data_IF_964766494289
#
_entry.id   IF_964766494289
#
_cell.length_a   1.000
_cell.length_b   1.000
_cell.length_c   1.000
_cell.angle_alpha   90.00
_cell.angle_beta   90.00
_cell.angle_gamma   90.00
#
_symmetry.space_group_name_H-M   'P 1'
#
loop_
_entity.id
_entity.type
_entity.pdbx_description
1 polymer ?
#
# COMPACT_ATOMS: atom_id res chain seq x y z
N UNK A 1 49.69 -21.36 9.15
CA UNK A 1 49.47 -20.40 7.76
C UNK A 1 49.01 -19.69 7.55
N UNK A 2 49.04 -18.11 7.38
CA UNK A 2 48.49 -17.06 7.44
C UNK A 2 47.74 -17.01 5.87
N UNK A 3 46.13 -16.49 6.03
CA UNK A 3 45.45 -16.56 4.79
C UNK A 3 44.45 -15.46 4.82
N UNK A 4 43.79 -15.33 4.08
CA UNK A 4 42.85 -14.42 3.67
C UNK A 4 41.13 -15.30 3.86
N UNK A 5 40.33 -14.69 4.24
CA UNK A 5 39.19 -15.39 4.43
C UNK A 5 38.22 -15.03 3.04
N UNK A 6 38.40 -15.58 1.91
CA UNK A 6 37.58 -14.96 0.76
C UNK A 6 36.51 -15.58 0.62
N UNK A 7 35.66 -16.87 1.01
CA UNK A 7 34.11 -16.72 1.36
C UNK A 7 33.84 -17.71 2.37
N UNK A 8 32.63 -17.82 2.71
CA UNK A 8 32.15 -18.70 3.89
C UNK A 8 30.85 -19.31 3.48
N UNK A 9 30.96 -20.56 3.38
CA UNK A 9 29.84 -21.55 3.10
C UNK A 9 29.56 -22.12 4.22
N UNK A 10 27.84 -21.61 5.18
CA UNK A 10 27.87 -21.95 6.42
C UNK A 10 26.97 -23.20 6.43
N UNK A 11 26.39 -23.38 5.26
CA UNK A 11 25.71 -24.72 4.96
C UNK A 11 26.86 -26.19 5.40
N UNK A 12 27.57 -26.19 4.84
CA UNK A 12 29.45 -27.13 4.62
C UNK A 12 29.95 -26.93 5.79
N UNK A 13 29.97 -26.35 6.95
CA UNK A 13 30.54 -25.18 7.55
C UNK A 13 32.57 -25.26 6.87
N UNK A 14 32.44 -24.91 6.18
CA UNK A 14 33.85 -24.46 5.03
C UNK A 14 34.12 -22.96 5.04
N UNK A 15 35.08 -22.52 4.58
CA UNK A 15 35.65 -21.43 3.65
C UNK A 15 36.80 -21.40 2.96
N UNK A 16 36.76 -20.92 1.90
CA UNK A 16 37.62 -20.67 0.93
C UNK A 16 38.60 -19.86 1.78
N UNK A 17 39.63 -20.00 1.72
CA UNK A 17 41.35 -19.53 2.22
C UNK A 17 42.20 -19.00 1.23
N UNK A 18 42.23 -18.34 0.63
CA UNK A 18 43.67 -17.70 -0.02
C UNK A 18 45.03 -17.63 0.78
N UNK A 19 46.05 -18.33 0.70
CA UNK A 19 47.16 -18.94 1.37
C UNK A 19 48.03 -17.40 0.58
N UNK A 20 49.40 -17.05 1.60
CA UNK A 20 49.95 -16.42 1.00
C UNK A 20 51.14 -16.82 0.22
N UNK A 21 51.38 -15.91 -0.81
CA UNK A 21 52.37 -16.56 -1.27
C UNK A 21 51.65 -17.40 -2.99
N UNK A 22 50.51 -17.76 -3.22
CA UNK A 22 49.74 -18.24 -3.97
C UNK A 22 48.46 -17.46 -4.39
N UNK A 23 48.21 -17.61 -5.60
CA UNK A 23 46.87 -17.32 -6.25
C UNK A 23 45.66 -18.13 -5.97
N UNK A 24 46.07 -19.58 -5.83
CA UNK A 24 45.09 -20.46 -5.58
C UNK A 24 44.48 -20.18 -3.97
N UNK A 25 42.91 -20.91 -3.98
CA UNK A 25 42.04 -20.86 -2.80
C UNK A 25 42.18 -22.34 -2.31
N UNK A 26 42.17 -22.43 -1.27
CA UNK A 26 41.80 -23.85 -0.59
C UNK A 26 40.72 -23.91 0.22
N UNK A 27 39.41 -25.05 0.86
CA UNK A 27 38.84 -24.99 1.34
C UNK A 27 39.34 -25.65 2.99
N UNK A 28 39.44 -24.53 4.05
CA UNK A 28 39.17 -24.78 5.07
C UNK A 28 38.25 -25.02 6.22
N UNK A 29 38.10 -26.04 7.14
CA UNK A 29 37.09 -25.98 8.08
C UNK A 29 37.16 -25.01 9.03
N UNK A 30 36.06 -24.56 9.50
CA UNK A 30 36.12 -23.22 10.85
C UNK A 30 35.60 -24.31 12.22
N UNK A 31 36.39 -24.03 13.27
CA UNK A 31 35.69 -24.62 14.63
C UNK A 31 34.56 -24.68 15.50
N UNK A 32 34.01 -25.54 15.66
CA UNK A 32 32.63 -25.38 16.56
C UNK A 32 32.44 -24.86 17.58
N UNK A 33 33.36 -25.19 18.19
CA UNK A 33 33.94 -25.04 19.98
C UNK A 33 33.46 -23.72 20.79
N UNK A 34 33.62 -22.73 20.61
CA UNK A 34 32.93 -21.20 21.07
C UNK A 34 31.80 -20.25 20.51
N UNK A 35 31.89 -20.34 18.91
CA UNK A 35 30.88 -19.03 18.63
C UNK A 35 30.42 -19.99 17.43
N UNK A 36 28.88 -19.62 16.88
CA UNK A 36 27.99 -20.67 15.68
C UNK A 36 28.50 -19.49 14.64
N UNK A 37 29.01 -18.17 14.94
CA UNK A 37 29.19 -17.12 14.02
C UNK A 37 30.47 -17.01 14.74
N UNK A 38 31.88 -17.52 14.36
CA UNK A 38 33.12 -15.89 15.14
C UNK A 38 32.84 -14.95 14.36
N UNK A 39 33.31 -13.18 15.15
CA UNK A 39 33.63 -12.37 14.86
C UNK A 39 34.71 -12.19 13.40
N UNK A 40 35.73 -12.81 13.63
CA UNK A 40 36.52 -13.00 11.92
C UNK A 40 36.01 -14.01 10.92
N UNK A 41 34.68 -14.39 10.83
CA UNK A 41 34.59 -15.31 9.50
C UNK A 41 33.82 -14.12 9.25
N UNK A 42 34.34 -13.53 8.45
CA UNK A 42 33.82 -12.63 7.31
C UNK A 42 35.20 -12.20 6.55
N UNK A 43 34.48 -12.82 4.61
CA UNK A 43 35.37 -12.45 4.04
C UNK A 43 36.08 -11.04 3.90
N UNK A 44 37.31 -11.39 3.93
CA UNK A 44 38.53 -10.24 3.87
C UNK A 44 39.39 -10.13 4.89
N UNK A 45 39.07 -10.87 6.18
CA UNK A 45 39.87 -11.05 7.79
C UNK A 45 40.82 -12.08 7.47
N UNK A 46 41.78 -11.53 7.80
CA UNK A 46 43.51 -12.44 8.15
C UNK A 46 43.23 -13.33 9.42
N UNK A 47 43.43 -14.72 8.49
CA UNK A 47 43.03 -16.07 9.47
C UNK A 47 44.35 -16.67 9.21
N UNK A 48 44.56 -17.47 10.55
CA UNK A 48 45.21 -18.89 10.29
C UNK A 48 44.82 -19.91 10.18
N UNK A 49 45.70 -20.69 9.34
CA UNK A 49 45.07 -22.00 9.16
C UNK A 49 46.35 -22.92 9.68
N UNK A 50 45.27 -24.21 9.90
CA UNK A 50 46.58 -25.42 10.15
C UNK A 50 45.76 -26.81 9.56
N UNK A 51 47.18 -27.90 9.51
CA UNK A 51 46.16 -29.53 9.66
C UNK A 51 45.77 -29.38 11.01
N UNK A 52 44.76 -30.34 10.78
CA UNK A 52 43.88 -30.73 12.08
C UNK A 52 44.57 -31.68 12.98
N UNK A 53 45.27 -31.64 13.97
CA UNK A 53 46.08 -32.92 14.25
C UNK A 53 45.35 -34.40 14.98
N UNK A 54 43.98 -34.62 14.26
CA UNK A 54 43.59 -35.87 14.70
C UNK A 54 43.23 -36.63 13.12
N UNK A 55 43.05 -35.72 11.85
CA UNK A 55 42.35 -36.27 10.90
C UNK A 55 43.12 -36.04 9.49
N UNK A 56 43.64 -36.89 8.81
CA UNK A 56 44.83 -36.36 7.76
C UNK A 56 43.94 -35.79 6.66
N UNK A 57 44.73 -34.61 6.20
CA UNK A 57 43.75 -34.04 5.02
C UNK A 57 42.74 -32.70 5.01
N UNK A 58 42.60 -32.54 6.66
CA UNK A 58 41.88 -31.85 7.10
C UNK A 58 42.45 -30.08 7.63
N UNK A 59 42.59 -29.34 6.65
CA UNK A 59 43.08 -28.17 7.02
C UNK A 59 41.75 -27.35 7.85
N UNK A 60 42.26 -26.38 9.09
CA UNK A 60 41.33 -26.11 9.88
C UNK A 60 41.82 -24.12 10.21
N UNK A 61 41.05 -23.34 10.32
CA UNK A 61 40.72 -22.03 10.68
C UNK A 61 41.19 -21.92 12.20
N UNK A 62 42.55 -22.32 12.67
CA UNK A 62 42.46 -21.85 13.94
C UNK A 62 42.63 -20.90 14.86
N UNK A 63 42.40 -19.39 14.53
CA UNK A 63 42.56 -18.05 14.58
C UNK A 63 42.30 -17.01 13.65
N UNK A 64 42.45 -15.71 14.14
CA UNK A 64 42.92 -14.39 13.33
C UNK A 64 44.20 -14.60 12.97
N UNK A 65 44.36 -14.24 12.01
CA UNK A 65 46.08 -13.76 10.93
C UNK A 65 46.18 -12.41 11.80
N UNK A 66 47.28 -12.42 11.87
CA UNK A 66 48.23 -11.35 12.38
C UNK A 66 48.53 -9.99 11.27
N UNK A 67 48.30 -10.89 9.91
CA UNK A 67 49.02 -9.97 8.47
C UNK A 67 47.99 -10.52 7.53
N UNK A 68 47.91 -9.78 6.92
CA UNK A 68 47.00 -9.92 5.25
C UNK A 68 48.24 -10.36 4.67
N UNK A 69 47.98 -11.32 3.76
CA UNK A 69 49.18 -11.84 2.84
C UNK A 69 49.00 -10.82 1.98
N UNK A 70 50.57 -10.34 1.56
CA UNK A 70 51.10 -9.90 0.27
C UNK A 70 50.50 -10.50 -1.08
N UNK A 71 49.84 -10.24 -2.12
CA UNK A 71 49.42 -11.10 -3.16
C UNK A 71 50.51 -11.21 -3.72
N UNK A 72 50.75 -12.18 -4.35
CA UNK A 72 51.30 -12.39 -5.79
C UNK A 72 50.93 -11.77 -7.04
N UNK A 73 52.21 -11.27 -7.88
CA UNK A 73 51.96 -10.19 -8.52
C UNK A 73 50.53 -10.79 -9.83
N UNK A 74 50.09 -9.63 -9.83
CA UNK A 74 48.92 -9.51 -10.68
C UNK A 74 47.78 -10.44 -10.07
N UNK A 75 47.53 -10.36 -8.40
CA UNK A 75 46.40 -10.96 -7.55
C UNK A 75 45.80 -9.90 -6.99
N UNK A 76 44.58 -10.09 -6.26
CA UNK A 76 43.76 -9.20 -5.22
C UNK A 76 44.39 -9.63 -3.71
N UNK A 77 44.61 -8.96 -3.23
CA UNK A 77 44.94 -9.22 -1.66
C UNK A 77 43.66 -10.00 -0.77
N UNK A 78 42.69 -8.88 -1.38
CA UNK A 78 41.36 -9.42 -0.34
C UNK A 78 40.28 -9.68 -1.35
N UNK A 79 39.64 -10.62 -1.30
CA UNK A 79 38.21 -10.72 -2.25
C UNK A 79 37.33 -9.32 -2.24
N UNK A 80 36.79 -9.60 -4.12
CA UNK A 80 36.34 -8.51 -3.49
C UNK A 80 34.85 -8.09 -2.83
N UNK A 81 34.59 -7.10 -2.36
CA UNK A 81 34.09 -6.00 -1.24
C UNK A 81 32.50 -6.57 -2.29
N UNK A 82 31.26 -7.56 -1.84
CA UNK A 82 30.20 -7.60 -2.36
C UNK A 82 29.70 -6.23 -2.53
N UNK A 83 29.02 -6.38 -4.02
CA UNK A 83 27.87 -4.92 -4.41
C UNK A 83 27.44 -5.08 -3.35
N UNK A 84 26.89 -3.96 -2.24
CA UNK A 84 25.63 -3.58 -1.42
C UNK A 84 24.70 -3.33 -2.42
N UNK A 85 23.78 -4.32 -1.90
CA UNK A 85 21.96 -4.28 -2.83
C UNK A 85 21.35 -2.58 -2.52
N UNK A 86 21.10 -2.43 -3.79
CA UNK A 86 19.80 -1.22 -3.72
C UNK A 86 18.83 -1.48 -2.80
N UNK A 87 18.85 -0.29 -1.75
CA UNK A 87 17.76 0.10 -1.02
C UNK A 87 17.99 1.80 -0.81
N UNK A 88 16.49 2.14 0.16
CA UNK A 88 16.42 2.89 0.64
C UNK A 88 16.90 2.92 2.08
N UNK A 89 17.84 3.75 2.27
CA UNK A 89 18.78 3.60 3.32
C UNK A 89 18.07 4.15 4.45
N UNK A 90 17.85 5.51 4.94
CA UNK A 90 17.11 6.31 5.22
C UNK A 90 15.98 7.02 4.97
N UNK A 91 14.89 7.83 5.37
CA UNK A 91 14.02 8.87 4.90
C UNK A 91 13.54 8.21 3.67
N UNK A 92 13.18 8.92 2.76
CA UNK A 92 12.61 9.08 1.72
C UNK A 92 11.18 8.43 1.65
N UNK A 93 10.32 9.19 2.98
CA UNK A 93 8.79 8.72 3.10
C UNK A 93 7.83 9.28 2.35
N UNK A 94 7.40 8.72 2.05
CA UNK A 94 5.59 9.53 1.55
C UNK A 94 4.96 9.98 2.88
N UNK A 95 4.61 11.42 2.77
CA UNK A 95 3.42 11.80 3.53
C UNK A 95 2.56 12.73 2.67
N UNK A 96 0.84 12.55 2.86
CA UNK A 96 -0.03 13.61 2.18
C UNK A 96 0.54 15.18 1.97
N UNK A 97 -0.07 16.23 1.15
CA UNK A 97 -0.29 17.36 1.76
C UNK A 97 -1.79 17.91 2.73
N UNK A 98 -0.87 18.30 3.45
CA UNK A 98 -2.27 18.72 5.12
C UNK A 98 -3.31 19.57 4.45
N UNK A 99 -2.86 21.15 3.92
CA UNK A 99 -3.36 21.90 3.86
C UNK A 99 -3.76 22.60 2.71
N UNK A 100 -3.32 21.61 1.47
CA UNK A 100 -3.95 21.61 -0.15
C UNK A 100 -4.23 20.30 -0.32
N UNK A 101 -5.91 20.40 -0.11
CA UNK A 101 -6.47 18.83 -0.03
C UNK A 101 -6.91 18.64 -1.92
N UNK A 102 -5.44 18.30 -1.97
CA UNK A 102 -5.10 18.25 -3.59
C UNK A 102 -4.97 16.82 -4.13
N UNK A 103 -4.91 16.75 -5.23
CA UNK A 103 -4.19 14.90 -5.24
C UNK A 103 -2.37 14.71 -5.55
N UNK A 104 -2.40 15.32 -4.40
CA UNK A 104 -0.72 15.64 -4.18
C UNK A 104 -0.30 14.87 -2.98
N UNK A 105 1.51 14.39 -3.09
CA UNK A 105 1.67 13.25 -2.45
C UNK A 105 3.65 14.26 -2.04
N UNK A 106 3.78 14.23 -0.66
CA UNK A 106 5.19 14.72 -0.60
C UNK A 106 6.30 13.81 0.02
N UNK A 107 7.16 13.83 -0.92
CA UNK A 107 8.29 12.88 -0.22
C UNK A 107 9.16 13.47 0.10
N UNK A 108 9.55 12.90 1.29
CA UNK A 108 10.52 13.41 2.34
C UNK A 108 11.88 13.39 2.23
N UNK A 109 13.17 14.15 2.49
CA UNK A 109 14.22 13.81 2.39
C UNK A 109 14.86 12.63 2.61
N UNK A 110 15.81 11.80 2.55
CA UNK A 110 16.32 10.70 2.78
C UNK A 110 18.18 10.42 1.75
N UNK A 111 18.18 9.18 2.00
CA UNK A 111 19.52 8.31 0.90
C UNK A 111 19.26 6.99 0.73
N UNK A 112 19.66 6.86 -0.33
CA UNK A 112 19.10 5.70 -0.85
C UNK A 112 20.63 5.04 -1.91
N UNK A 113 20.39 4.10 -2.13
CA UNK A 113 21.76 3.21 -2.83
C UNK A 113 21.47 2.54 -4.10
N UNK A 114 21.96 2.73 -5.32
CA UNK A 114 21.62 1.94 -6.63
C UNK A 114 22.90 2.13 -7.33
N UNK A 115 23.38 0.92 -7.58
CA UNK A 115 24.53 0.20 -7.95
C UNK A 115 25.61 -0.09 -6.93
N UNK A 116 25.93 0.19 -5.49
CA UNK A 116 26.70 0.37 -5.03
C UNK A 116 26.87 1.31 -4.62
N UNK A 117 26.19 2.82 -5.49
CA UNK A 117 26.84 4.23 -4.89
C UNK A 117 25.36 4.74 -3.81
N UNK A 118 25.69 4.88 -2.69
CA UNK A 118 24.84 6.40 -1.84
C UNK A 118 24.71 7.59 -2.44
N UNK A 119 23.35 8.21 -2.69
CA UNK A 119 23.02 9.01 -2.75
C UNK A 119 22.15 9.61 -1.95
N UNK A 120 22.01 10.96 -2.17
CA UNK A 120 21.03 11.73 -1.08
C UNK A 120 20.00 12.30 -2.07
N UNK A 121 18.71 12.37 -1.22
CA UNK A 121 17.45 13.29 -1.85
C UNK A 121 17.17 14.56 -1.09
N UNK A 122 17.60 15.25 -2.05
CA UNK A 122 17.69 17.26 -0.85
C UNK A 122 16.35 17.34 -0.71
N UNK A 123 16.61 18.03 0.26
CA UNK A 123 15.43 19.27 0.39
C UNK A 123 15.27 20.34 -0.92
N UNK A 124 13.92 20.71 -1.17
CA UNK A 124 13.83 21.05 -2.06
C UNK A 124 12.97 22.53 -1.05
N UNK A 125 13.33 23.86 -1.89
CA UNK A 125 12.62 25.38 -1.42
C UNK A 125 11.46 25.43 -1.06
N UNK A 126 10.69 25.96 0.01
CA UNK A 126 9.61 26.35 0.62
C UNK A 126 8.77 26.91 -0.93
N UNK A 127 9.60 27.37 -1.29
CA UNK A 127 8.86 28.67 -2.58
C UNK A 127 9.18 28.43 -4.01
N UNK A 128 9.18 27.10 -4.17
CA UNK A 128 9.46 26.40 -5.36
C UNK A 128 8.31 26.44 -6.07
N UNK A 129 8.11 25.91 -7.52
CA UNK A 129 6.39 26.35 -8.18
C UNK A 129 6.35 24.64 -8.02
N UNK A 130 7.18 24.13 -7.17
CA UNK A 130 7.06 22.11 -6.88
C UNK A 130 6.18 22.09 -5.42
N UNK A 131 6.76 22.91 -4.74
CA UNK A 131 6.70 22.70 -3.31
C UNK A 131 6.69 24.01 -2.33
N UNK A 132 4.89 24.28 -2.04
CA UNK A 132 4.74 25.73 -1.32
C UNK A 132 4.29 25.07 0.08
N UNK A 133 4.45 26.45 1.18
CA UNK A 133 4.10 26.52 2.52
C UNK A 133 3.05 25.78 2.84
N UNK A 134 1.99 26.17 1.94
CA UNK A 134 0.05 25.76 2.03
C UNK A 134 0.37 24.00 2.17
N UNK A 135 1.18 23.61 1.30
CA UNK A 135 0.92 22.02 1.56
C UNK A 135 1.27 21.61 2.86
N UNK A 136 2.00 21.88 4.03
CA UNK A 136 2.25 20.94 5.24
C UNK A 136 3.01 20.79 5.53
N UNK A 137 4.19 20.57 4.92
CA UNK A 137 5.30 19.81 5.20
C UNK A 137 6.57 20.65 6.01
N UNK A 138 7.03 20.34 6.90
CA UNK A 138 8.09 20.74 7.67
C UNK A 138 9.36 21.14 6.75
N UNK A 139 9.81 22.34 7.04
CA UNK A 139 10.84 23.09 6.42
C UNK A 139 11.95 21.86 6.25
N UNK A 140 12.41 22.41 5.05
CA UNK A 140 14.02 21.32 5.01
C UNK A 140 14.14 19.79 5.34
N UNK A 141 12.25 19.37 4.90
CA UNK A 141 12.71 18.03 5.16
C UNK A 141 11.72 17.44 3.72
N UNK A 142 11.50 18.07 2.56
CA UNK A 142 10.63 17.70 1.96
C UNK A 142 11.34 18.01 0.69
N UNK A 143 11.69 16.26 -0.10
CA UNK A 143 12.70 16.69 -1.13
C UNK A 143 11.67 16.85 -2.61
N UNK A 144 10.66 16.37 -2.85
CA UNK A 144 9.41 17.01 -3.94
C UNK A 144 8.26 16.49 -3.43
N UNK A 145 7.24 17.27 -4.24
CA UNK A 145 6.19 17.40 -4.61
C UNK A 145 5.31 16.96 -5.60
N UNK A 146 4.75 15.89 -5.37
CA UNK A 146 3.90 15.50 -6.89
C UNK A 146 2.45 15.54 -7.14
N UNK A 147 2.22 15.67 -8.06
CA UNK A 147 0.86 15.79 -8.49
C UNK A 147 0.50 14.20 -8.68
N UNK A 148 -0.37 13.94 -8.25
CA UNK A 148 -1.42 12.29 -8.45
C UNK A 148 -2.15 12.61 -9.48
N UNK A 149 -2.59 12.04 -10.89
CA UNK A 149 -3.56 12.31 -12.00
C UNK A 149 -4.76 11.71 -10.75
N UNK A 150 -5.48 12.39 -11.76
CA UNK A 150 -7.13 11.71 -11.61
C UNK A 150 -7.48 10.57 -10.80
N UNK A 151 -8.43 10.29 -10.29
CA UNK A 151 -9.06 8.92 -9.58
C UNK A 151 -9.50 8.04 -10.90
N UNK A 152 -9.25 6.76 -10.78
CA UNK A 152 -9.81 5.71 -11.88
C UNK A 152 -11.51 5.88 -11.70
N UNK A 153 -12.38 5.87 -12.80
CA UNK A 153 -13.82 5.91 -12.83
C UNK A 153 -14.50 5.00 -11.89
N UNK A 154 -15.44 5.60 -11.71
CA UNK A 154 -16.70 4.67 -10.54
C UNK A 154 -16.30 2.98 -11.34
N UNK A 155 -16.54 2.34 -9.86
CA UNK A 155 -15.93 0.87 -9.40
C UNK A 155 -14.41 0.25 -10.16
N UNK A 156 -13.72 1.52 -10.32
CA UNK A 156 -12.19 1.27 -10.62
C UNK A 156 -11.31 1.63 -9.41
N UNK A 157 -9.99 0.88 -9.69
CA UNK A 157 -9.32 0.84 -8.65
C UNK A 157 -8.17 0.94 -8.93
N UNK A 158 -6.93 1.79 -8.48
CA UNK A 158 -5.44 2.05 -9.10
C UNK A 158 -4.80 2.00 -7.80
N UNK A 159 -3.28 1.68 -8.17
CA UNK A 159 -2.32 1.84 -7.33
C UNK A 159 -1.19 2.15 -8.27
N UNK A 160 -0.92 3.31 -7.47
CA UNK A 160 0.39 4.23 -8.02
C UNK A 160 1.68 3.97 -7.60
N UNK A 161 2.66 4.01 -8.27
CA UNK A 161 4.07 4.48 -7.68
C UNK A 161 5.07 5.71 -7.40
N UNK A 162 5.65 5.58 -6.60
CA UNK A 162 6.59 6.93 -6.44
C UNK A 162 7.87 6.42 -6.58
N UNK A 163 8.89 6.70 -7.89
CA UNK A 163 10.39 6.08 -7.32
C UNK A 163 11.71 7.03 -7.60
N UNK A 164 12.47 6.67 -7.48
CA UNK A 164 14.33 7.67 -7.34
C UNK A 164 14.65 7.00 -8.58
N UNK A 165 15.26 7.33 -9.08
CA UNK A 165 16.62 7.04 -10.31
C UNK A 165 18.04 7.76 -9.32
N UNK A 166 19.16 7.35 -10.29
CA UNK A 166 20.78 7.33 -9.86
C UNK A 166 20.60 8.96 -9.95
N UNK A 167 20.09 9.88 -11.03
CA UNK A 167 20.11 10.79 -10.81
C UNK A 167 19.28 11.89 -10.10
N UNK A 168 18.70 11.19 -8.81
CA UNK A 168 17.88 11.92 -7.89
C UNK A 168 16.63 12.60 -8.31
N UNK A 169 16.34 12.36 -9.71
CA UNK A 169 14.43 12.37 -9.77
C UNK A 169 13.75 11.57 -9.34
N UNK A 170 12.86 12.51 -8.68
CA UNK A 170 11.00 11.81 -8.09
C UNK A 170 10.44 11.60 -9.68
N UNK A 171 10.19 10.07 -10.24
CA UNK A 171 9.35 9.74 -11.07
C UNK A 171 8.01 9.07 -9.98
N UNK A 172 7.07 9.15 -11.07
CA UNK A 172 5.71 9.02 -10.58
C UNK A 172 5.00 8.16 -11.67
N UNK A 173 4.69 6.84 -11.12
CA UNK A 173 4.32 5.73 -12.03
C UNK A 173 2.91 5.46 -11.79
N UNK A 174 1.76 5.86 -12.78
CA UNK A 174 0.40 5.72 -12.73
C UNK A 174 0.52 3.74 -12.96
N UNK A 175 -0.68 2.95 -12.04
CA UNK A 175 -0.76 2.15 -12.42
C UNK A 175 -2.41 1.80 -13.16
N UNK A 176 -2.25 0.12 -13.69
CA UNK A 176 -3.22 0.00 -14.95
C UNK A 176 -4.50 -0.11 -13.51
N UNK A 177 -5.68 0.66 -14.28
CA UNK A 177 -6.83 0.87 -13.08
C UNK A 177 -7.24 -1.06 -13.16
N UNK A 178 -7.68 -1.51 -12.13
CA UNK A 178 -8.61 -2.78 -12.03
C UNK A 178 -9.79 -2.40 -11.15
N UNK A 179 -10.54 -3.66 -11.15
CA UNK A 179 -11.60 -4.12 -10.38
C UNK A 179 -11.63 -4.94 -9.67
N UNK A 180 -11.26 -6.18 -9.56
CA UNK A 180 -11.21 -6.96 -8.66
C UNK A 180 -10.04 -7.31 -8.02
N UNK A 181 -8.44 -7.64 -9.52
CA UNK A 181 -7.03 -8.04 -9.02
C UNK A 181 -6.61 -6.58 -9.15
N UNK A 182 -6.29 -6.51 -7.64
CA UNK A 182 -5.06 -5.45 -8.34
C UNK A 182 -3.91 -5.93 -9.18
N UNK A 183 -3.53 -4.37 -9.24
CA UNK A 183 -2.21 -4.60 -10.65
C UNK A 183 -1.60 -3.89 -10.09
N UNK A 184 -0.07 -4.27 -9.62
CA UNK A 184 0.99 -3.16 -8.99
C UNK A 184 1.63 -2.52 -10.04
N UNK A 185 1.88 -1.27 -10.47
CA UNK A 185 3.31 -0.97 -10.66
C UNK A 185 4.55 -1.80 -10.93
N UNK A 186 5.10 -1.20 -11.74
CA UNK A 186 6.81 -1.88 -11.82
C UNK A 186 7.83 -1.01 -11.39
N UNK A 187 8.36 -1.21 -10.43
CA UNK A 187 9.89 -0.57 -10.32
C UNK A 187 10.49 -0.96 -12.02
N UNK A 188 11.19 0.61 -12.10
CA UNK A 188 12.07 0.99 -13.44
C UNK A 188 14.03 -0.13 -12.36
N UNK A 189 14.21 -0.43 -14.15
CA UNK A 189 15.43 -1.13 -14.03
C UNK A 189 16.34 -0.70 -12.73
N UNK A 190 16.37 0.64 -12.76
CA UNK A 190 17.29 1.66 -12.39
C UNK A 190 17.21 2.94 -11.65
N UNK A 191 15.97 2.09 -10.72
CA UNK A 191 15.01 3.19 -9.66
C UNK A 191 14.76 2.13 -8.68
N UNK A 192 14.67 2.96 -7.26
CA UNK A 192 14.10 2.59 -6.33
C UNK A 192 13.10 2.95 -6.17
N UNK A 193 11.83 2.33 -5.20
CA UNK A 193 10.67 2.28 -4.51
C UNK A 193 10.80 3.55 -3.59
N UNK A 194 10.16 4.65 -3.91
CA UNK A 194 10.07 5.91 -2.76
C UNK A 194 8.88 5.36 -1.74
N UNK A 195 9.33 5.30 -0.25
CA UNK A 195 8.11 5.23 0.55
C UNK A 195 8.45 3.45 1.65
N UNK A 196 9.20 2.97 1.23
CA UNK A 196 9.73 1.68 1.77
C UNK A 196 9.29 0.82 0.59
N UNK A 197 9.65 -0.45 0.87
CA UNK A 197 9.05 -1.81 -0.25
C UNK A 197 8.16 -2.80 0.81
N UNK A 198 7.23 -2.68 0.23
CA UNK A 198 6.04 -2.43 -0.64
C UNK A 198 5.07 -1.15 -0.11
N UNK A 199 5.25 -0.10 -0.82
CA UNK A 199 4.48 1.45 -0.43
C UNK A 199 3.97 2.34 -1.65
N UNK A 200 2.52 1.33 -1.85
CA UNK A 200 1.56 1.99 -2.78
C UNK A 200 1.06 2.94 -2.50
N UNK A 201 0.36 3.96 -3.32
CA UNK A 201 -0.66 5.26 -3.82
C UNK A 201 -1.77 4.28 -3.76
N UNK A 202 -2.97 3.90 -2.92
CA UNK A 202 -4.40 3.40 -3.20
C UNK A 202 -4.81 4.52 -3.47
N UNK A 203 -5.59 4.27 -4.67
CA UNK A 203 -6.61 5.61 -5.54
C UNK A 203 -7.96 4.17 -5.53
N UNK A 204 -9.07 4.85 -4.86
CA UNK A 204 -10.42 4.61 -5.47
C UNK A 204 -10.92 5.15 -6.49
N UNK A 205 -12.37 4.79 -6.77
CA UNK A 205 -13.35 6.59 -7.75
C UNK A 205 -13.89 7.41 -6.43
N UNK A 206 -13.51 8.60 -6.97
CA UNK A 206 -13.98 9.74 -6.10
C UNK A 206 -13.05 9.71 -5.35
N UNK A 207 -11.85 9.34 -5.05
CA UNK A 207 -10.77 10.20 -4.46
C UNK A 207 -10.34 11.83 -5.04
N UNK A 208 -10.46 12.32 -4.28
CA UNK A 208 -10.02 13.97 -4.51
C UNK A 208 -8.78 14.48 -4.10
N UNK A 209 -8.88 13.85 -3.14
CA UNK A 209 -7.33 14.54 -2.04
C UNK A 209 -6.68 12.97 -1.51
N UNK A 210 -5.52 13.25 -1.56
CA UNK A 210 -4.61 12.08 -0.87
C UNK A 210 -4.48 12.31 0.20
N UNK A 211 -4.73 11.21 1.19
CA UNK A 211 -4.67 11.60 3.01
C UNK A 211 -3.78 10.26 2.93
N UNK A 212 -3.52 10.09 4.38
CA UNK A 212 -2.43 9.08 5.04
C UNK A 212 -3.33 7.59 4.50
N UNK A 213 -4.28 7.35 4.48
CA UNK A 213 -4.89 6.11 4.52
C UNK A 213 -4.72 5.37 2.73
N UNK A 214 -4.51 6.62 2.03
CA UNK A 214 -4.02 6.36 0.75
C UNK A 214 -2.44 5.78 0.44
N UNK A 215 -1.40 6.03 1.22
CA UNK A 215 -0.18 5.42 1.32
C UNK A 215 -0.15 4.56 2.12
N UNK A 216 0.59 3.55 1.10
CA UNK A 216 0.59 2.03 1.96
C UNK A 216 -1.02 1.82 1.96
N UNK A 217 -1.92 2.16 1.27
CA UNK A 217 -3.43 1.47 1.42
C UNK A 217 -3.34 0.28 1.33
N UNK A 218 -4.12 -0.38 1.46
CA UNK A 218 -4.72 -1.85 0.69
C UNK A 218 -6.28 -1.74 0.33
N UNK A 219 -5.92 -2.37 -0.76
CA UNK A 219 -7.13 -3.57 -1.24
C UNK A 219 -8.08 -3.98 -0.98
N UNK A 220 -9.33 -3.97 -0.39
CA UNK A 220 -10.17 -4.77 -0.09
C UNK A 220 -11.44 -4.72 -0.92
N UNK A 221 -11.76 -6.28 -1.24
CA UNK A 221 -12.94 -6.35 -2.33
C UNK A 221 -14.33 -5.70 -1.65
N UNK A 222 -14.98 -5.19 -2.45
CA UNK A 222 -16.12 -4.06 -2.38
C UNK A 222 -17.34 -5.20 -1.95
N UNK A 223 -17.55 -4.47 -0.57
CA UNK A 223 -18.65 -4.92 0.00
C UNK A 223 -19.68 -3.99 0.71
N UNK A 224 -20.92 -4.22 0.91
CA UNK A 224 -21.72 -3.18 0.96
C UNK A 224 -21.54 -2.91 2.64
N UNK A 225 -22.09 -1.24 2.45
CA UNK A 225 -21.37 -0.77 3.34
C UNK A 225 -22.14 0.28 3.96
N UNK A 226 -23.01 1.38 2.89
CA UNK A 226 -23.96 1.85 3.10
C UNK A 226 -25.08 1.96 2.72
N UNK A 227 -25.93 2.66 2.87
CA UNK A 227 -27.00 3.24 1.48
C UNK A 227 -27.43 4.33 1.29
N UNK A 228 -27.66 4.62 0.07
CA UNK A 228 -27.74 6.63 -0.46
C UNK A 228 -29.73 6.12 -0.78
N UNK A 229 -30.38 6.95 0.04
CA UNK A 229 -31.61 6.96 -0.55
C UNK A 229 -32.15 8.73 -1.23
N UNK A 230 -32.91 8.17 -1.72
CA UNK A 230 -33.44 8.99 -2.96
C UNK A 230 -34.54 9.69 -3.20
N UNK A 231 -35.41 10.62 -2.84
CA UNK A 231 -37.02 10.62 -3.57
C UNK A 231 -36.92 11.65 -4.53
N UNK A 232 -37.92 10.97 -5.17
CA UNK A 232 -39.05 11.91 -6.47
C UNK A 232 -40.06 11.72 -6.60
N UNK A 233 -40.67 12.65 -6.21
CA UNK A 233 -40.38 13.83 -5.97
C UNK A 233 -39.96 14.00 -4.20
N UNK A 234 -39.29 14.98 -4.18
CA UNK A 234 -39.06 14.68 -2.12
C UNK A 234 -39.73 15.53 -1.21
N UNK A 235 -40.55 16.31 -2.16
CA UNK A 235 -41.91 17.26 -1.74
C UNK A 235 -43.30 16.56 -2.64
N UNK A 236 -44.15 16.09 -1.45
CA UNK A 236 -45.40 16.18 -2.42
C UNK A 236 -46.58 17.13 -2.16
N UNK A 237 -46.57 17.82 -3.53
CA UNK A 237 -47.81 19.05 -3.59
C UNK A 237 -48.91 18.01 -3.11
N UNK A 238 -49.72 19.41 -3.07
CA UNK A 238 -51.91 18.62 -2.66
C UNK A 238 -52.06 17.68 -3.41
N UNK A 239 -52.17 17.90 -5.04
CA UNK A 239 -51.93 16.95 -6.29
C UNK A 239 -51.46 15.75 -6.25
N UNK A 240 -50.43 15.55 -5.77
CA UNK A 240 -49.48 14.53 -5.81
C UNK A 240 -49.74 13.15 -4.71
N UNK A 241 -49.88 12.35 -5.45
CA UNK A 241 -50.65 11.02 -4.53
C UNK A 241 -49.25 10.45 -4.21
N UNK A 242 -48.27 10.20 -4.95
CA UNK A 242 -47.09 9.10 -4.78
C UNK A 242 -45.42 9.64 -4.82
N UNK A 243 -44.51 9.28 -4.12
CA UNK A 243 -42.81 9.68 -4.35
C UNK A 243 -42.40 8.37 -4.52
N UNK A 244 -41.71 8.48 -5.68
CA UNK A 244 -40.42 7.40 -6.14
C UNK A 244 -38.98 7.17 -5.06
N UNK A 245 -39.28 6.15 -3.76
CA UNK A 245 -37.76 5.83 -3.29
C UNK A 245 -36.85 5.15 -3.96
N UNK A 246 -35.80 5.81 -4.24
CA UNK A 246 -34.60 4.89 -5.07
C UNK A 246 -33.61 4.68 -3.94
N UNK A 247 -33.37 3.81 -3.62
CA UNK A 247 -32.49 3.05 -2.69
C UNK A 247 -31.29 2.78 -3.57
N UNK A 248 -30.19 2.98 -3.47
CA UNK A 248 -28.49 2.72 -3.96
C UNK A 248 -27.97 1.83 -2.74
N UNK A 249 -27.38 0.62 -3.19
CA UNK A 249 -26.40 -0.06 -2.34
C UNK A 249 -24.85 0.45 -2.33
N UNK A 250 -23.98 1.36 -1.35
CA UNK A 250 -22.98 1.87 -1.53
C UNK A 250 -21.75 0.63 -0.77
N UNK A 251 -20.62 0.51 -1.30
CA UNK A 251 -19.29 0.05 -0.70
C UNK A 251 -18.57 1.06 0.16
N UNK A 252 -17.74 0.50 1.03
CA UNK A 252 -16.80 1.12 1.92
C UNK A 252 -15.98 2.42 0.79
N UNK A 253 -16.15 2.49 -0.66
CA UNK A 253 -15.53 3.14 -1.34
C UNK A 253 -16.33 4.55 -1.86
N UNK A 254 -17.65 4.42 -1.47
CA UNK A 254 -18.70 4.94 -2.14
C UNK A 254 -19.40 4.75 -3.53
N UNK A 255 -19.00 3.60 -4.15
CA UNK A 255 -19.54 3.13 -5.20
C UNK A 255 -20.55 2.24 -5.22
N UNK A 256 -21.67 1.97 -6.11
CA UNK A 256 -22.71 0.86 -6.06
C UNK A 256 -22.12 -0.52 -6.28
N UNK A 257 -22.64 -1.31 -4.85
CA UNK A 257 -22.31 -2.73 -5.27
C UNK A 257 -22.64 -3.67 -6.44
N UNK A 258 -21.55 -4.36 -7.04
CA UNK A 258 -22.01 -5.13 -8.06
C UNK A 258 -22.50 -6.59 -6.71
N UNK A 259 -23.57 -6.71 -6.34
CA UNK A 259 -23.71 -7.65 -5.55
C UNK A 259 -23.78 -8.66 -6.44
N UNK A 260 -22.72 -10.45 -6.24
CA UNK A 260 -23.82 -11.53 -6.77
C UNK A 260 -24.52 -12.90 -5.80
N UNK A 261 -25.03 -12.12 -4.65
CA UNK A 261 -26.13 -12.37 -3.79
C UNK A 261 -27.10 -11.45 -3.53
N UNK A 262 -28.66 -12.84 -3.35
CA UNK A 262 -29.42 -11.53 -3.29
C UNK A 262 -29.16 -10.47 -2.20
N UNK A 263 -29.80 -9.62 -1.91
CA UNK A 263 -30.36 -8.93 -0.81
C UNK A 263 -31.54 -8.76 -0.70
N UNK A 264 -31.54 -8.33 0.48
CA UNK A 264 -33.22 -8.41 1.22
C UNK A 264 -33.46 -6.93 1.90
N UNK A 265 -33.79 -5.63 1.48
CA UNK A 265 -34.26 -4.32 1.69
C UNK A 265 -35.50 -4.61 2.34
N UNK A 266 -35.61 -4.07 3.29
CA UNK A 266 -37.19 -3.63 3.80
C UNK A 266 -37.24 -2.28 4.13
N UNK A 267 -38.58 -1.42 4.00
CA UNK A 267 -38.68 -0.25 4.18
C UNK A 267 -39.91 -0.33 5.00
N UNK A 268 -39.54 0.95 5.44
CA UNK A 268 -40.88 1.33 7.12
C UNK A 268 -41.43 2.23 7.20
N UNK A 269 -42.54 2.76 7.32
CA UNK A 269 -43.01 4.33 7.64
C UNK A 269 -42.07 3.99 9.15
N UNK A 270 -41.47 5.04 9.41
CA UNK A 270 -41.12 4.91 11.25
C UNK A 270 -42.45 5.89 11.63
N UNK A 271 -42.79 6.98 11.29
CA UNK A 271 -43.91 7.81 12.11
C UNK A 271 -45.47 7.42 11.81
N UNK A 272 -46.18 8.22 12.08
CA UNK A 272 -47.49 7.58 12.27
C UNK A 272 -48.55 7.75 11.25
N UNK A 273 -47.70 7.86 10.22
CA UNK A 273 -48.38 8.62 8.65
C UNK A 273 -48.89 6.92 8.54
N UNK A 274 -50.65 7.21 7.67
CA UNK A 274 -51.37 6.05 7.07
C UNK A 274 -51.16 6.09 5.79
N UNK A 275 -49.78 6.49 5.39
CA UNK A 275 -49.33 6.21 3.75
C UNK A 275 -49.14 4.76 3.52
N UNK A 276 -49.04 4.40 2.41
CA UNK A 276 -48.49 3.03 1.60
C UNK A 276 -47.04 2.89 1.10
N UNK A 277 -46.24 2.13 1.48
CA UNK A 277 -44.87 1.58 0.44
C UNK A 277 -45.29 0.59 -0.14
N UNK A 278 -44.74 0.44 -1.39
CA UNK A 278 -45.62 -0.61 -2.26
C UNK A 278 -44.02 -1.41 -2.54
N UNK A 279 -43.57 -2.41 -2.34
CA UNK A 279 -42.46 -3.48 -2.88
C UNK A 279 -42.86 -4.46 -3.59
N UNK A 280 -42.30 -5.50 -3.41
CA UNK A 280 -42.43 -7.22 -3.82
C UNK A 280 -43.63 -7.70 -3.41
N UNK A 281 -44.16 -7.24 -2.07
CA UNK A 281 -45.07 -7.81 -0.80
C UNK A 281 -46.18 -6.80 -0.92
N UNK A 282 -46.04 -5.84 -2.15
CA UNK A 282 -47.23 -5.48 -2.07
C UNK A 282 -47.65 -3.87 -1.23
N UNK A 283 -48.96 -3.23 -1.33
CA UNK A 283 -48.73 -2.18 -0.81
C UNK A 283 -49.35 -2.06 1.02
N UNK A 284 -47.91 -1.61 2.01
CA UNK A 284 -47.95 -1.94 3.54
C UNK A 284 -47.58 -0.71 4.57
N UNK A 285 -48.00 -0.82 5.68
CA UNK A 285 -46.96 0.65 6.09
C UNK A 285 -45.30 -0.18 6.24
N UNK A 286 -44.85 -1.41 5.88
CA UNK A 286 -43.89 -2.19 5.68
C UNK A 286 -43.64 -2.49 3.98
N UNK A 287 -42.46 -2.56 3.83
CA UNK A 287 -42.26 -2.63 2.47
C UNK A 287 -40.99 -3.62 1.72
N UNK A 288 -41.04 -5.04 1.18
CA UNK A 288 -39.75 -5.46 0.94
C UNK A 288 -39.41 -5.57 -0.35
N UNK A 289 -37.99 -5.67 -1.08
CA UNK A 289 -37.55 -6.06 -1.85
C UNK A 289 -36.52 -7.25 -2.01
N UNK A 290 -37.03 -8.30 -2.59
CA UNK A 290 -35.61 -9.22 -2.72
C UNK A 290 -34.89 -9.41 -3.67
N UNK A 291 -33.68 -9.30 -4.08
CA UNK A 291 -33.03 -9.99 -5.46
C UNK A 291 -31.51 -8.92 -5.28
N UNK A 292 -31.12 -9.41 -6.75
CA UNK A 292 -29.47 -8.76 -7.03
C UNK A 292 -29.78 -7.54 -7.72
N UNK A 293 -29.34 -6.41 -6.51
CA UNK A 293 -29.16 -5.38 -7.19
C UNK A 293 -28.60 -4.58 -6.52
N UNK A 294 -27.71 -3.53 -7.42
CA UNK A 294 -26.89 -2.26 -6.71
C UNK A 294 -27.83 -0.86 -6.09
N UNK A 295 -28.99 -0.71 -6.96
CA UNK A 295 -30.11 0.28 -6.56
C UNK A 295 -31.59 -0.67 -6.96
N UNK A 296 -32.96 -0.36 -6.08
CA UNK A 296 -33.92 -0.69 -6.39
C UNK A 296 -34.53 0.70 -5.47
N UNK A 297 -36.05 0.82 -6.38
CA UNK A 297 -37.37 1.76 -5.89
C UNK A 297 -38.63 0.69 -5.30
N UNK A 298 -39.24 1.87 -4.08
CA UNK A 298 -40.02 2.09 -3.19
C UNK A 298 -41.10 2.99 -3.92
N UNK A 299 -42.59 2.38 -4.23
CA UNK A 299 -43.44 4.06 -4.25
C UNK A 299 -44.08 3.74 -3.02
N UNK A 300 -43.63 5.34 -2.23
CA UNK A 300 -44.86 5.78 -1.25
C UNK A 300 -45.93 6.48 -2.18
N UNK A 301 -46.58 6.22 -1.37
CA UNK A 301 -48.76 6.41 -1.81
C UNK A 301 -48.89 7.29 -0.41
N UNK A 302 -49.16 8.86 -0.53
CA UNK A 302 -49.43 10.06 0.15
C UNK A 302 -50.35 9.19 1.35
N UNK A 303 -50.60 9.28 2.87
CA UNK A 303 -51.40 9.40 3.38
C UNK A 303 -52.32 10.52 3.87
N UNK A 304 -52.55 10.33 5.07
CA UNK A 304 -53.22 11.92 5.62
C UNK A 304 -52.66 12.93 6.15
N UNK A 305 -51.26 12.66 6.43
CA UNK A 305 -50.16 13.36 7.54
C UNK A 305 -49.38 14.15 6.32
N UNK A 306 -49.10 15.19 7.28
CA UNK A 306 -48.27 16.40 6.51
C UNK A 306 -46.73 16.12 6.12
N UNK A 307 -46.15 15.06 7.00
CA UNK A 307 -44.94 14.25 6.59
C UNK A 307 -44.84 12.47 6.72
N UNK A 308 -43.99 12.12 6.19
CA UNK A 308 -43.08 10.95 6.19
C UNK A 308 -42.15 10.32 6.78
N UNK A 309 -41.70 9.69 7.48
CA UNK A 309 -40.60 9.34 7.90
C UNK A 309 -40.10 7.79 7.17
N UNK A 310 -39.03 7.41 7.05
CA UNK A 310 -39.11 6.33 6.29
C UNK A 310 -37.73 5.72 6.77
N UNK A 311 -37.67 4.72 7.68
CA UNK A 311 -36.50 3.67 7.66
C UNK A 311 -36.24 2.51 7.34
N UNK A 312 -35.15 2.65 6.17
CA UNK A 312 -34.51 1.64 5.47
C UNK A 312 -33.36 0.27 6.29
N UNK A 313 -33.98 -0.79 6.13
CA UNK A 313 -32.71 -2.09 6.46
C UNK A 313 -32.60 -3.11 5.60
N UNK A 314 -31.21 -2.74 5.05
CA UNK A 314 -30.18 -3.83 4.45
C UNK A 314 -29.89 -5.11 5.12
N UNK A 315 -30.44 -6.40 4.66
CA UNK A 315 -29.94 -7.53 5.52
C UNK A 315 -29.25 -8.61 4.69
N UNK A 316 -28.06 -8.38 4.81
CA UNK A 316 -26.89 -9.27 4.23
C UNK A 316 -25.57 -9.69 4.99
N UNK A 317 -25.59 -10.74 6.18
CA UNK A 317 -24.78 -11.30 6.76
C UNK A 317 -24.41 -10.16 8.13
N UNK A 318 -24.84 -8.76 7.59
CA UNK A 318 -24.28 -8.05 8.44
C UNK A 318 -25.25 -6.85 8.92
N UNK A 319 -26.44 -6.08 9.27
CA UNK A 319 -27.01 -5.24 9.36
C UNK A 319 -26.67 -3.64 8.89
N UNK A 320 -26.97 -3.25 7.90
CA UNK A 320 -27.04 -1.63 7.58
C UNK A 320 -28.01 -1.25 7.54
N UNK A 321 -28.32 0.16 8.05
CA UNK A 321 -29.40 0.87 8.44
C UNK A 321 -29.53 2.30 7.74
N UNK A 322 -30.52 2.86 6.87
CA UNK A 322 -30.48 4.40 6.71
C UNK A 322 -31.58 4.68 6.96
N UNK A 323 -32.09 6.51 6.95
CA UNK A 323 -33.30 6.49 7.19
C UNK A 323 -33.59 8.10 6.32
N UNK A 324 -34.84 8.48 5.85
CA UNK A 324 -35.24 9.43 5.21
C UNK A 324 -36.22 9.96 5.44
N UNK A 325 -36.41 10.90 4.93
CA UNK A 325 -37.94 11.93 5.34
C UNK A 325 -38.37 12.82 3.89
N UNK A 326 -40.03 12.60 4.15
CA UNK A 326 -40.74 13.68 2.92
C UNK A 326 -41.79 14.38 3.77
N UNK A 327 -41.81 15.41 3.15
CA UNK A 327 -42.88 16.58 3.49
C UNK A 327 -43.95 16.22 2.55
N UNK A 328 -45.31 16.53 3.10
CA UNK A 328 -46.45 16.58 2.28
C UNK A 328 -47.05 17.42 2.94
N UNK A 329 -47.43 18.57 1.68
CA UNK A 329 -48.15 19.44 2.03
C UNK A 329 -49.65 19.25 2.45
N UNK A 330 -50.39 19.78 3.42
CA UNK A 330 -51.55 19.61 3.17
C UNK A 330 -52.51 20.34 2.59
N UNK A 331 -53.58 19.48 1.80
CA UNK A 331 -54.30 19.46 0.89
C UNK A 331 -55.18 21.29 1.36
#
# INVERSE_FOLDING_TARGET
MDGILWSVEASTRTCRVKIQGSNNQITAYYPENWQQTPAWLKPGNAVRIAFNRGIRGRIEVVGCGLIVPTPVAGGSAAPTAPTAVDAILTGCNLVPAYNDPDMVVLVKVGTYRIGGVTYTLDAIACNSDVYKASMGGVINTIAGALTVPASPAAGYFRFDLIQVGADGVLDYVAGTPFQTTPVYPVVSADHLQVGGEPTYIFLHSGTTEITSINIAGKFAAPVAKSLSVSLAPDHLHPADTTSVITITVLDQYGNAVSSSAPYVLTAEIYNEDNGTLTGDDGPGSTATRTGIFSSTTFTYTKGTTDFAIFKFALHVNIAIEAMASIICYPS
#
